data_IF_520354049172
#
_entry.id   IF_520354049172
#
_cell.length_a   1.000
_cell.length_b   1.000
_cell.length_c   1.000
_cell.angle_alpha   90.00
_cell.angle_beta   90.00
_cell.angle_gamma   90.00
#
_symmetry.space_group_name_H-M   'P 1'
#
loop_
_entity.id
_entity.type
_entity.pdbx_description
1 polymer ?
#
# COMPACT_ATOMS: atom_id res chain seq x y z
N UNK A 1 -21.06 -7.89 -6.84
CA UNK A 1 -19.92 -6.89 -6.67
C UNK A 1 -18.78 -7.36 -7.24
N UNK A 2 -18.23 -6.14 -7.79
CA UNK A 2 -16.92 -6.39 -8.42
C UNK A 2 -15.92 -6.93 -7.32
N UNK A 3 -14.70 -7.53 -7.41
CA UNK A 3 -13.45 -7.98 -6.14
C UNK A 3 -12.33 -7.47 -7.20
N UNK A 4 -11.98 -6.86 -6.56
CA UNK A 4 -10.35 -5.92 -7.31
C UNK A 4 -9.13 -6.65 -6.99
N UNK A 5 -8.39 -7.14 -7.84
CA UNK A 5 -7.16 -7.71 -8.08
C UNK A 5 -6.26 -7.13 -8.65
N UNK A 6 -5.18 -7.39 -8.17
CA UNK A 6 -3.32 -6.33 -8.82
C UNK A 6 -2.29 -7.45 -9.42
N UNK A 7 -2.36 -7.70 -10.54
CA UNK A 7 -1.51 -8.62 -10.78
C UNK A 7 -0.21 -8.22 -11.19
N UNK A 8 0.96 -8.70 -10.71
CA UNK A 8 2.40 -8.32 -11.06
C UNK A 8 2.97 -9.81 -11.81
N UNK A 9 3.25 -9.13 -13.11
CA UNK A 9 3.99 -9.96 -13.95
C UNK A 9 5.16 -9.77 -13.90
N UNK A 10 5.96 -10.84 -13.01
CA UNK A 10 7.57 -11.05 -12.41
C UNK A 10 8.18 -11.59 -13.77
N UNK A 11 8.11 -12.02 -15.07
CA UNK A 11 8.31 -11.72 -15.92
C UNK A 11 8.87 -10.52 -16.76
N UNK A 12 7.98 -9.80 -17.03
CA UNK A 12 7.98 -8.49 -17.17
C UNK A 12 8.61 -7.41 -16.05
N UNK A 13 8.91 -7.66 -14.81
CA UNK A 13 9.55 -7.05 -13.85
C UNK A 13 11.04 -6.54 -13.46
N UNK A 14 11.48 -5.51 -14.29
CA UNK A 14 12.79 -5.40 -14.00
C UNK A 14 13.74 -4.52 -13.03
N UNK A 15 12.50 -4.68 -11.59
CA UNK A 15 13.23 -4.22 -10.40
C UNK A 15 13.20 -2.25 -10.47
N UNK A 16 12.52 -1.52 -11.29
CA UNK A 16 13.03 -0.06 -11.50
C UNK A 16 12.45 0.77 -10.58
N UNK A 17 11.60 0.27 -9.56
CA UNK A 17 10.97 0.95 -8.34
C UNK A 17 9.86 1.82 -8.84
N UNK A 18 9.44 2.30 -10.11
CA UNK A 18 8.24 2.98 -10.41
C UNK A 18 7.36 3.03 -9.55
N UNK A 19 6.43 1.48 -9.49
CA UNK A 19 6.10 1.47 -8.53
C UNK A 19 5.99 2.07 -7.35
N UNK A 20 6.92 1.83 -6.56
CA UNK A 20 7.30 2.37 -5.25
C UNK A 20 7.05 3.78 -5.39
N UNK A 21 7.83 4.05 -6.13
CA UNK A 21 7.78 5.70 -6.00
C UNK A 21 6.58 7.05 -6.00
N UNK A 22 5.69 6.16 -7.87
CA UNK A 22 4.43 6.56 -7.72
C UNK A 22 3.38 6.07 -6.26
N UNK A 23 3.38 4.92 -5.54
CA UNK A 23 2.93 4.85 -4.36
C UNK A 23 3.11 6.34 -3.16
N UNK A 24 4.61 6.03 -3.26
CA UNK A 24 4.72 6.94 -2.11
C UNK A 24 4.63 8.67 -2.78
N UNK A 25 4.68 9.18 -4.08
CA UNK A 25 3.91 10.02 -4.32
C UNK A 25 2.56 10.35 -4.45
N UNK A 26 1.59 9.07 -4.05
CA UNK A 26 0.20 9.56 -4.56
C UNK A 26 -0.25 9.71 -3.31
N UNK A 27 0.85 9.02 -2.03
CA UNK A 27 0.38 8.83 -0.89
C UNK A 27 0.54 9.58 0.19
N UNK A 28 1.93 10.27 -0.27
CA UNK A 28 2.80 11.15 0.67
C UNK A 28 3.31 10.55 1.79
N UNK A 29 3.75 9.08 1.77
CA UNK A 29 4.20 8.16 2.76
C UNK A 29 5.61 8.57 3.32
N UNK A 30 5.83 8.66 4.61
CA UNK A 30 7.35 9.41 5.14
C UNK A 30 8.06 8.58 4.75
N UNK A 31 9.64 8.94 5.10
CA UNK A 31 10.69 8.14 4.66
C UNK A 31 10.49 7.03 6.04
N UNK A 32 10.92 5.29 4.90
CA UNK A 32 10.85 4.49 5.31
C UNK A 32 9.72 3.85 5.91
N UNK A 33 8.41 4.71 4.95
CA UNK A 33 7.41 3.42 4.96
C UNK A 33 6.60 3.99 3.61
N UNK A 34 6.70 2.10 2.80
CA UNK A 34 6.67 1.91 1.32
C UNK A 34 5.50 0.56 1.25
N UNK A 35 4.55 1.20 1.14
CA UNK A 35 3.36 1.15 0.72
C UNK A 35 3.84 -0.68 -0.37
N UNK A 36 4.35 0.02 -1.20
CA UNK A 36 4.77 -0.83 -2.08
C UNK A 36 6.07 -0.64 -1.90
N UNK A 37 6.67 -1.77 -2.01
CA UNK A 37 7.89 -2.11 -2.32
C UNK A 37 8.29 -2.80 -3.42
N UNK A 38 9.80 -3.60 -4.12
CA UNK A 38 10.05 -4.38 -4.80
C UNK A 38 11.24 -5.06 -4.24
N UNK A 39 11.32 -6.34 -3.94
CA UNK A 39 12.21 -7.16 -3.34
C UNK A 39 13.21 -7.31 -4.20
N UNK A 40 14.71 -7.88 -4.43
CA UNK A 40 15.49 -7.62 -5.27
C UNK A 40 15.97 -9.19 -4.64
N UNK A 41 16.12 -10.22 -5.43
CA UNK A 41 16.70 -11.65 -4.61
C UNK A 41 17.33 -12.61 -6.04
N UNK A 42 18.12 -12.69 -5.59
CA UNK A 42 19.33 -13.62 -6.15
C UNK A 42 18.84 -15.47 -5.78
N UNK A 43 18.89 -15.78 -6.98
CA UNK A 43 18.71 -17.37 -6.71
C UNK A 43 19.47 -18.02 -7.75
N UNK A 44 20.14 -19.09 -7.27
CA UNK A 44 21.20 -20.10 -7.86
C UNK A 44 22.54 -20.20 -6.83
N UNK A 45 23.34 -20.31 -7.94
CA UNK A 45 24.82 -20.63 -7.63
C UNK A 45 25.93 -19.76 -8.47
N UNK A 46 26.72 -19.56 -7.97
CA UNK A 46 27.48 -19.24 -8.69
C UNK A 46 28.19 -20.20 -9.91
N UNK A 47 28.35 -20.11 -11.42
CA UNK A 47 27.68 -19.10 -11.86
C UNK A 47 26.54 -18.60 -12.60
N UNK A 48 25.82 -19.73 -12.46
CA UNK A 48 24.26 -19.48 -12.63
C UNK A 48 23.39 -18.91 -11.84
N UNK A 49 23.47 -17.98 -11.78
CA UNK A 49 23.06 -16.76 -10.88
C UNK A 49 21.68 -16.53 -11.81
N UNK A 50 20.43 -16.43 -10.98
CA UNK A 50 19.42 -15.53 -11.78
C UNK A 50 18.83 -14.40 -11.00
N UNK A 51 18.58 -13.22 -11.03
CA UNK A 51 17.83 -11.92 -10.00
C UNK A 51 16.11 -11.92 -10.38
N UNK A 52 15.47 -11.93 -9.41
CA UNK A 52 14.29 -12.05 -9.49
C UNK A 52 13.63 -10.88 -8.77
N UNK A 53 12.87 -9.89 -9.65
CA UNK A 53 12.16 -9.07 -8.65
C UNK A 53 10.73 -8.84 -8.30
N UNK A 54 10.37 -8.88 -6.99
CA UNK A 54 9.06 -9.12 -6.77
C UNK A 54 8.42 -7.89 -5.93
N UNK A 55 7.36 -7.62 -6.77
CA UNK A 55 6.89 -6.29 -6.09
C UNK A 55 5.86 -6.58 -5.27
N UNK A 56 6.12 -6.08 -3.92
CA UNK A 56 5.10 -7.09 -2.51
C UNK A 56 4.45 -5.33 -2.23
N UNK A 57 3.49 -5.94 -1.44
CA UNK A 57 2.65 -4.67 -0.29
C UNK A 57 1.56 -5.69 0.42
N UNK A 58 0.54 -4.73 0.58
CA UNK A 58 -0.78 -5.47 1.26
C UNK A 58 -1.73 -6.49 0.44
N UNK A 59 -1.48 -7.43 0.63
CA UNK A 59 -2.21 -8.85 -0.09
C UNK A 59 -3.69 -8.13 -0.21
N UNK A 60 -4.50 -7.56 0.79
CA UNK A 60 -5.73 -7.36 1.21
C UNK A 60 -6.55 -8.90 0.83
N UNK A 61 -6.08 -10.06 1.71
CA UNK A 61 -5.87 -10.97 1.97
C UNK A 61 -7.41 -11.06 2.19
N UNK A 62 -7.59 -12.61 1.54
CA UNK A 62 -9.69 -13.22 1.91
C UNK A 62 -9.88 -13.17 3.21
N UNK A 63 -8.67 -13.96 4.21
CA UNK A 63 -8.85 -14.03 5.31
C UNK A 63 -8.29 -13.04 6.37
N UNK A 64 -8.47 -11.84 6.31
CA UNK A 64 -7.35 -10.93 6.69
C UNK A 64 -7.06 -11.17 8.31
N UNK A 65 -5.79 -12.13 8.80
CA UNK A 65 -5.70 -11.83 10.22
C UNK A 65 -5.18 -10.39 10.88
N UNK A 66 -4.73 -9.85 10.44
CA UNK A 66 -4.53 -8.34 10.95
C UNK A 66 -6.07 -7.58 11.09
N UNK A 67 -7.35 -7.90 11.19
CA UNK A 67 -8.57 -7.64 10.58
C UNK A 67 -9.09 -8.71 12.13
N UNK A 68 -8.46 -9.93 12.20
CA UNK A 68 -9.11 -10.67 13.48
C UNK A 68 -8.10 -10.15 14.67
N UNK A 69 -6.80 -9.42 15.04
CA UNK A 69 -6.12 -8.85 15.90
C UNK A 69 -6.60 -7.70 16.48
N UNK A 70 -7.62 -6.48 15.40
CA UNK A 70 -8.12 -5.27 15.60
C UNK A 70 -8.78 -5.37 17.07
N UNK A 71 -8.51 -4.71 18.11
CA UNK A 71 -9.24 -4.07 19.32
C UNK A 71 -10.95 -3.94 18.55
N UNK A 72 -9.82 -2.72 18.09
CA UNK A 72 -11.19 -1.74 17.80
C UNK A 72 -11.84 -2.03 16.57
N UNK A 73 -11.93 -2.84 16.27
CA UNK A 73 -12.09 -3.15 14.67
C UNK A 73 -12.09 -2.22 13.55
N UNK A 74 -10.94 -1.31 13.91
CA UNK A 74 -10.70 -0.51 12.95
C UNK A 74 -10.03 -1.12 11.66
N UNK A 75 -9.92 -2.10 11.36
CA UNK A 75 -9.32 -3.00 10.33
C UNK A 75 -10.81 -3.14 10.14
N UNK A 76 -11.08 -3.40 8.49
CA UNK A 76 -12.27 -3.49 7.94
C UNK A 76 -12.28 -3.98 6.55
N UNK A 77 -12.93 -5.51 6.18
CA UNK A 77 -12.91 -5.70 4.58
C UNK A 77 -14.03 -5.40 4.36
N UNK A 78 -14.16 -4.54 2.85
CA UNK A 78 -14.93 -4.20 2.03
C UNK A 78 -15.80 -4.90 0.99
N UNK A 79 -16.82 -5.02 1.06
CA UNK A 79 -17.44 -6.14 -0.24
C UNK A 79 -16.85 -6.00 -1.50
N UNK A 80 -15.99 -5.48 -2.44
CA UNK A 80 -14.98 -5.29 -3.43
C UNK A 80 -14.18 -5.85 -2.80
N UNK A 81 -13.72 -6.55 -1.74
CA UNK A 81 -12.38 -7.40 -1.20
C UNK A 81 -11.00 -6.30 -0.54
N UNK A 82 -11.21 -5.08 -0.51
CA UNK A 82 -10.58 -4.05 -0.11
C UNK A 82 -10.36 -4.23 1.29
N UNK A 83 -9.25 -4.43 2.19
CA UNK A 83 -8.72 -4.02 3.42
C UNK A 83 -8.47 -2.66 3.55
N UNK A 84 -9.26 -1.80 4.73
CA UNK A 84 -9.07 -0.87 5.14
C UNK A 84 -8.86 -0.51 6.27
N UNK A 85 -8.60 0.67 6.85
CA UNK A 85 -8.35 1.04 8.28
C UNK A 85 -8.92 2.23 8.72
N UNK A 86 -10.15 2.26 9.33
CA UNK A 86 -10.21 3.69 10.19
C UNK A 86 -9.66 4.51 10.61
N UNK A 87 -9.48 5.27 10.38
CA UNK A 87 -8.14 6.27 11.28
C UNK A 87 -8.77 6.44 12.67
N UNK A 88 -9.86 7.01 12.70
CA UNK A 88 -10.43 7.49 13.79
C UNK A 88 -10.70 6.22 14.61
N UNK A 89 -11.04 5.47 14.70
CA UNK A 89 -10.89 3.90 15.13
C UNK A 89 -10.25 3.32 15.57
N UNK A 90 -8.68 3.48 14.88
CA UNK A 90 -7.74 2.94 15.43
C UNK A 90 -6.44 3.65 16.50
N UNK A 91 -6.35 3.16 17.60
CA UNK A 91 -5.44 3.36 18.84
C UNK A 91 -4.12 2.83 18.29
N UNK A 92 -3.75 2.49 17.68
CA UNK A 92 -2.41 2.07 17.00
C UNK A 92 -1.44 1.68 17.71
N UNK A 93 -2.14 0.22 17.96
CA UNK A 93 -1.82 -0.62 19.26
C UNK A 93 -0.57 -1.91 18.31
N UNK A 94 -0.83 -1.62 16.93
CA UNK A 94 0.20 -2.25 16.33
C UNK A 94 0.41 -3.78 16.22
N UNK A 95 -0.99 -4.45 16.91
CA UNK A 95 -1.03 -6.19 16.80
C UNK A 95 -1.26 -6.20 15.23
N UNK A 96 -1.68 -5.53 14.23
CA UNK A 96 -2.04 -5.53 12.90
C UNK A 96 -0.84 -5.68 12.38
N UNK A 97 0.34 -5.21 12.75
CA UNK A 97 1.20 -5.36 12.12
C UNK A 97 2.53 -6.48 12.50
N UNK A 98 2.29 -6.99 13.58
CA UNK A 98 2.74 -8.38 13.88
C UNK A 98 1.96 -9.51 13.29
N UNK A 99 0.30 -9.49 13.43
CA UNK A 99 0.35 -9.94 12.62
C UNK A 99 0.04 -10.64 11.09
N UNK A 100 0.84 -9.48 10.89
CA UNK A 100 1.05 -9.47 8.73
C UNK A 100 1.76 -10.38 8.66
N UNK A 101 1.90 -11.49 7.55
CA UNK A 101 2.96 -12.34 7.56
C UNK A 101 3.93 -11.38 6.30
N UNK A 102 3.37 -10.36 5.76
CA UNK A 102 3.99 -9.83 4.60
C UNK A 102 4.79 -8.31 5.22
N UNK A 103 4.75 -8.45 6.28
CA UNK A 103 5.08 -6.89 6.83
C UNK A 103 4.61 -6.00 6.16
N UNK A 104 3.23 -5.83 5.93
CA UNK A 104 3.07 -4.67 4.95
C UNK A 104 2.12 -3.71 5.74
N UNK A 105 2.23 -3.67 7.38
CA UNK A 105 1.44 -2.55 7.84
C UNK A 105 3.01 -1.73 8.81
N UNK A 106 2.01 -0.67 8.89
CA UNK A 106 3.37 0.61 9.30
C UNK A 106 2.36 1.49 10.50
N UNK A 107 3.64 2.17 11.11
CA UNK A 107 3.53 2.89 12.28
C UNK A 107 4.27 4.17 12.26
N UNK A 108 3.82 5.41 12.12
CA UNK A 108 5.38 6.60 12.15
C UNK A 108 3.99 7.02 13.44
N UNK A 109 4.98 7.77 14.49
CA UNK A 109 4.80 8.60 15.57
C UNK A 109 4.65 10.12 15.43
N UNK A 110 5.68 10.50 14.23
CA UNK A 110 5.56 12.40 13.91
C UNK A 110 5.52 11.97 12.39
N UNK A 111 5.25 13.09 12.28
CA UNK A 111 5.61 13.58 10.65
C UNK A 111 6.94 13.87 10.56
N UNK A 112 7.69 12.87 8.98
CA UNK A 112 8.70 13.37 8.71
C UNK A 112 8.82 13.18 7.23
N UNK A 113 9.72 14.05 7.21
CA UNK A 113 9.98 14.63 5.51
C UNK A 113 11.55 14.08 4.88
N UNK A 114 11.55 13.93 3.50
CA UNK A 114 12.78 13.48 3.53
C UNK A 114 13.88 14.88 3.60
N UNK A 115 13.34 16.08 3.21
CA UNK A 115 14.09 17.46 3.23
C UNK A 115 13.92 17.92 4.60
N UNK A 116 13.49 17.28 6.00
CA UNK A 116 13.15 17.77 7.01
C UNK A 116 11.74 18.43 7.37
N UNK A 117 11.60 19.65 6.27
CA UNK A 117 9.99 19.90 5.46
C UNK A 117 9.36 19.52 4.72
N UNK A 118 8.06 19.61 4.53
CA UNK A 118 7.21 19.44 3.42
C UNK A 118 7.73 19.87 1.59
N UNK A 119 7.61 18.47 0.67
CA UNK A 119 7.33 19.61 -0.63
C UNK A 119 6.73 19.93 -0.53
N UNK A 120 5.88 20.67 -1.67
CA UNK A 120 4.89 20.62 -2.31
C UNK A 120 3.57 19.73 -2.27
N UNK A 121 4.23 18.99 -3.21
CA UNK A 121 3.65 17.56 -3.38
C UNK A 121 3.24 16.75 -1.51
N UNK A 122 3.98 16.92 -1.15
CA UNK A 122 3.84 16.14 0.31
C UNK A 122 2.65 17.47 1.35
N UNK A 123 2.86 18.16 1.33
CA UNK A 123 1.86 19.31 2.00
C UNK A 123 0.57 19.55 1.30
N UNK A 124 0.35 18.74 0.15
CA UNK A 124 -1.28 18.57 -0.64
C UNK A 124 -1.46 17.25 -0.02
N UNK A 125 -0.64 16.52 0.17
CA UNK A 125 -1.32 15.15 0.21
C UNK A 125 -0.92 13.94 1.59
N UNK A 126 -0.33 14.81 2.58
CA UNK A 126 -0.12 14.76 3.80
C UNK A 126 -0.90 14.46 4.80
N UNK A 127 -1.60 13.29 5.12
CA UNK A 127 -2.81 12.96 5.98
C UNK A 127 -2.11 13.22 7.71
N UNK A 128 -2.60 14.22 8.40
CA UNK A 128 -2.23 13.82 9.89
C UNK A 128 -3.00 12.50 10.43
N UNK A 129 -3.95 12.30 9.93
CA UNK A 129 -4.75 11.33 10.42
C UNK A 129 -4.15 9.40 10.30
N UNK A 130 -2.77 9.77 9.91
CA UNK A 130 -2.10 8.74 9.66
C UNK A 130 -0.84 8.72 10.44
N UNK A 131 -0.77 10.02 11.15
CA UNK A 131 0.29 9.53 12.68
C UNK A 131 -0.65 8.62 13.64
N UNK A 132 0.15 8.24 14.10
CA UNK A 132 0.33 7.19 15.88
C UNK A 132 -0.46 5.88 15.43
N UNK A 133 -1.02 6.35 14.05
CA UNK A 133 -1.93 4.83 14.09
C UNK A 133 -1.76 4.23 12.95
N UNK A 134 -2.06 2.84 12.40
CA UNK A 134 -1.46 1.69 11.53
C UNK A 134 -2.07 2.30 10.31
N UNK A 135 -1.03 2.11 9.31
CA UNK A 135 -1.00 2.57 7.70
C UNK A 135 -0.41 1.07 6.98
N UNK A 136 -1.30 1.66 5.74
CA UNK A 136 -0.77 0.00 4.81
C UNK A 136 -0.92 0.55 3.19
N UNK A 137 -0.85 -0.10 2.50
CA UNK A 137 -1.40 -0.05 1.12
C UNK A 137 -3.17 0.52 1.00
N UNK A 138 -3.58 1.19 0.48
CA UNK A 138 -5.42 1.08 0.41
C UNK A 138 -5.84 0.51 -0.57
N UNK A 139 -5.17 -0.01 -1.73
CA UNK A 139 -5.19 -0.38 -2.94
C UNK A 139 -5.81 1.12 -3.38
N UNK A 140 -5.52 2.36 -2.92
CA UNK A 140 -5.88 3.83 -3.78
C UNK A 140 -7.48 3.47 -3.84
N UNK A 141 -7.91 3.16 -2.78
CA UNK A 141 -9.44 2.80 -2.71
C UNK A 141 -10.14 4.74 -3.16
N UNK A 142 -9.82 5.56 -2.67
CA UNK A 142 -10.47 7.14 -3.12
C UNK A 142 -10.16 7.11 -4.55
N UNK A 143 -9.45 6.81 -5.39
CA UNK A 143 -9.24 6.58 -6.34
C UNK A 143 -10.27 5.99 -7.41
N UNK A 144 -10.43 4.97 -7.24
CA UNK A 144 -11.33 3.41 -7.53
C UNK A 144 -12.89 4.31 -7.42
N UNK A 145 -13.07 4.72 -6.28
CA UNK A 145 -14.27 5.26 -5.64
C UNK A 145 -14.85 6.25 -6.30
N UNK A 146 -13.81 7.33 -6.81
CA UNK A 146 -13.74 8.44 -7.39
C UNK A 146 -13.79 8.46 -8.88
N UNK A 147 -13.56 7.17 -9.26
CA UNK A 147 -13.64 6.77 -10.68
C UNK A 147 -14.86 6.15 -11.30
N UNK A 148 -15.01 5.01 -10.15
CA UNK A 148 -16.60 4.85 -10.52
C UNK A 148 -17.49 5.48 -10.30
N UNK A 149 -17.72 6.59 -9.24
CA UNK A 149 -18.61 7.45 -9.50
C UNK A 149 -18.59 8.35 -10.38
N UNK A 150 -17.84 8.54 -11.29
CA UNK A 150 -18.01 9.27 -12.41
C UNK A 150 -17.96 8.24 -13.61
N UNK A 151 -17.99 6.93 -13.63
CA UNK A 151 -18.09 6.57 -14.96
C UNK A 151 -17.25 5.53 -15.39
N UNK A 152 -16.08 6.15 -14.64
CA UNK A 152 -14.46 5.25 -14.90
C UNK A 152 -14.27 4.00 -14.45
N UNK A 153 -13.48 3.02 -15.41
CA UNK A 153 -13.26 1.65 -14.92
C UNK A 153 -11.37 1.55 -14.81
N UNK A 154 -11.27 1.27 -13.37
CA UNK A 154 -10.22 0.74 -12.62
C UNK A 154 -9.81 0.01 -13.82
N UNK A 155 -8.14 0.25 -13.75
CA UNK A 155 -7.38 -0.46 -14.63
C UNK A 155 -7.52 -0.37 -16.23
N UNK A 156 -8.26 0.43 -16.56
CA UNK A 156 -8.54 1.06 -17.58
C UNK A 156 -8.36 2.50 -17.68
N UNK A 157 -9.13 3.43 -17.43
CA UNK A 157 -8.66 4.44 -16.91
C UNK A 157 -7.77 5.12 -16.00
N UNK A 158 -6.73 5.70 -16.31
CA UNK A 158 -5.65 6.37 -15.36
C UNK A 158 -6.20 6.48 -13.70
N UNK A 159 -6.83 7.62 -14.01
CA UNK A 159 -7.54 8.85 -12.80
C UNK A 159 -8.47 7.27 -12.17
N UNK A 160 -9.01 6.29 -12.42
CA UNK A 160 -9.27 5.52 -11.45
C UNK A 160 -8.02 4.74 -10.78
N UNK A 161 -7.29 4.11 -11.77
CA UNK A 161 -6.36 2.78 -11.41
C UNK A 161 -5.24 3.66 -10.31
N UNK A 162 -5.12 2.07 -9.03
CA UNK A 162 -3.98 2.43 -8.70
C UNK A 162 -2.83 2.89 -8.93
N UNK A 163 -2.16 4.40 -8.58
CA UNK A 163 -1.24 5.35 -8.55
C UNK A 163 0.14 4.11 -9.35
N UNK A 164 0.49 3.16 -8.59
CA UNK A 164 1.31 1.62 -8.48
C UNK A 164 1.29 0.94 -10.13
N UNK A 165 0.11 1.21 -10.64
CA UNK A 165 -0.09 0.13 -11.73
C UNK A 165 -0.32 1.47 -13.10
N UNK A 166 -0.46 2.37 -12.48
CA UNK A 166 -0.91 3.68 -13.90
C UNK A 166 0.45 3.53 -14.42
#
# INVERSE_FOLDING_TARGET
>A
MTRWAMIADLRRCVGCQTCTASCRHANATPPGVQWRRVLDIEVGEYPDVKRAFVPVGCQHCEDPPCMHVCPTTATRKRPDGIVTIDYDLCIGCAYCAVACPYQARYKTQRATFAYGKPAAHESKRHDPDRLAVATKCTFCVDRIDAGLATGKTPGVDPEATPACVN
#
